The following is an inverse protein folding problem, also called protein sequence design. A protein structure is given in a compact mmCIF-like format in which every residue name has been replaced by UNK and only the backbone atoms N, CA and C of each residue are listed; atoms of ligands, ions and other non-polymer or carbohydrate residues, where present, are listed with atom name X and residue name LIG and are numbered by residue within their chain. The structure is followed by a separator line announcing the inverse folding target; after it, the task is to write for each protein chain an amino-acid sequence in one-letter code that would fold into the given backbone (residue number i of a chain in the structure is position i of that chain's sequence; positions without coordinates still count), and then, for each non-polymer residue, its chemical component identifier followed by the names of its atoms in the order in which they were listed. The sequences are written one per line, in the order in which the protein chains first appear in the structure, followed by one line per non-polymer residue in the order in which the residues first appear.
data_IF_203890386325
#
_entry.id   IF_203890386325
#
_cell.length_a   1.000
_cell.length_b   1.000
_cell.length_c   1.000
_cell.angle_alpha   90.00
_cell.angle_beta   90.00
_cell.angle_gamma   90.00
#
_symmetry.space_group_name_H-M   'P 1'
#
loop_
_entity.id
_entity.type
_entity.pdbx_description
1 polymer ?
#
# COMPACT_ATOMS: atom_id res chain seq x y z
N UNK A 1 -18.11 0.06 4.44
CA UNK A 1 -18.36 -0.45 3.44
C UNK A 1 -17.71 0.79 1.86
N UNK A 2 -16.56 0.72 1.15
CA UNK A 2 -17.11 1.76 0.06
C UNK A 2 -18.25 1.85 -0.70
N UNK A 3 -18.46 2.96 -1.44
CA UNK A 3 -19.83 3.18 -1.77
C UNK A 3 -19.57 2.73 -3.31
N UNK A 4 -19.07 1.90 -3.58
CA UNK A 4 -18.51 1.23 -5.04
C UNK A 4 -18.79 2.50 -6.33
N UNK A 5 -18.22 3.50 -5.53
CA UNK A 5 -18.36 5.30 -6.26
C UNK A 5 -16.45 4.64 -7.38
N UNK A 6 -16.19 3.22 -8.03
CA UNK A 6 -15.32 3.34 -8.35
C UNK A 6 -14.34 4.14 -9.56
N UNK A 7 -15.62 5.01 -10.15
CA UNK A 7 -15.39 5.78 -11.27
C UNK A 7 -14.62 6.84 -11.14
N UNK A 8 -15.69 7.29 -9.54
CA UNK A 8 -15.59 8.55 -8.95
C UNK A 8 -14.04 8.29 -8.48
N UNK A 9 -12.92 7.79 -7.51
CA UNK A 9 -12.01 7.30 -7.03
C UNK A 9 -10.88 7.59 -8.40
N UNK A 10 -11.08 6.87 -9.51
CA UNK A 10 -10.37 6.64 -10.40
C UNK A 10 -10.00 8.25 -11.63
N UNK A 11 -10.99 9.01 -11.33
CA UNK A 11 -10.72 10.63 -11.83
C UNK A 11 -10.54 11.61 -11.00
N UNK A 12 -10.79 11.19 -9.53
CA UNK A 12 -10.08 11.97 -8.37
C UNK A 12 -8.46 12.13 -8.14
N UNK A 13 -8.45 10.00 -8.55
CA UNK A 13 -7.06 10.05 -8.79
C UNK A 13 -6.09 10.64 -9.97
N UNK A 14 -7.09 10.55 -10.83
CA UNK A 14 -6.19 11.63 -12.04
C UNK A 14 -5.89 13.33 -12.14
N UNK A 15 -6.94 13.43 -11.10
CA UNK A 15 -7.07 15.00 -11.10
C UNK A 15 -5.94 15.26 -9.98
N UNK A 16 -5.39 14.19 -8.73
CA UNK A 16 -4.33 14.40 -7.82
C UNK A 16 -3.24 14.61 -8.53
N UNK A 17 -3.21 13.68 -9.07
CA UNK A 17 -1.69 13.67 -9.93
C UNK A 17 -1.02 14.95 -11.10
N UNK A 18 -2.75 15.33 -11.74
CA UNK A 18 -1.90 16.92 -12.28
C UNK A 18 -1.44 17.79 -11.62
N UNK A 19 -2.29 17.97 -9.97
CA UNK A 19 -1.35 18.76 -8.92
C UNK A 19 -0.96 18.63 -8.28
N UNK A 20 -0.28 17.09 -8.28
CA UNK A 20 1.22 16.90 -7.39
C UNK A 20 1.53 17.24 -5.88
N UNK A 21 0.19 17.29 -5.18
CA UNK A 21 0.18 17.46 -3.93
C UNK A 21 1.57 17.20 -3.09
N UNK A 22 1.30 17.52 -1.96
CA UNK A 22 2.61 16.98 -0.80
C UNK A 22 2.40 15.50 -0.63
N UNK A 23 3.82 14.82 -0.85
CA UNK A 23 4.05 13.41 -0.49
C UNK A 23 3.10 12.13 0.19
N UNK A 24 2.45 12.84 1.32
CA UNK A 24 1.59 12.04 2.05
C UNK A 24 0.25 12.34 1.46
N UNK A 25 -0.21 12.87 0.90
CA UNK A 25 -1.89 13.39 0.09
C UNK A 25 -1.46 12.18 -0.83
N UNK A 26 -0.08 12.41 -2.21
CA UNK A 26 -0.24 11.34 -2.52
C UNK A 26 -0.12 9.84 -2.70
N UNK A 27 0.22 9.80 -1.42
CA UNK A 27 -0.04 8.31 -0.88
C UNK A 27 -1.08 7.85 -0.64
N UNK A 28 -1.74 9.05 0.58
CA UNK A 28 -3.06 8.63 0.76
C UNK A 28 -4.05 8.10 -0.20
N UNK A 29 -3.92 9.10 -1.26
CA UNK A 29 -4.73 9.21 -2.69
C UNK A 29 -3.90 7.69 -3.59
N UNK A 30 -3.03 7.21 -3.73
CA UNK A 30 -2.51 5.86 -4.12
C UNK A 30 -3.20 4.74 -3.41
N UNK A 31 -3.38 5.16 -1.78
CA UNK A 31 -3.69 3.72 -1.51
C UNK A 31 -5.58 3.84 -1.77
N UNK A 32 -5.60 5.12 -1.66
CA UNK A 32 -7.47 4.90 -1.97
C UNK A 32 -7.76 4.31 -3.08
N UNK A 33 -7.03 4.71 -4.03
CA UNK A 33 -7.03 4.37 -5.31
C UNK A 33 -6.68 2.46 -5.48
N UNK A 34 -5.77 2.43 -5.31
CA UNK A 34 -5.54 0.52 -5.20
C UNK A 34 -6.51 -0.21 -3.91
N UNK A 35 -6.81 0.54 -3.44
CA UNK A 35 -7.77 -0.23 -2.47
C UNK A 35 -9.28 -0.44 -3.20
N UNK A 36 -9.23 0.54 -3.49
CA UNK A 36 -10.98 0.52 -4.89
C UNK A 36 -10.81 -0.61 -6.33
N UNK A 37 -9.14 -0.66 -6.24
CA UNK A 37 -9.21 -1.89 -7.56
C UNK A 37 -8.97 -3.31 -6.72
N UNK A 38 -8.67 -3.71 -5.50
CA UNK A 38 -8.29 -4.55 -4.76
C UNK A 38 -9.64 -5.20 -4.49
N UNK A 39 -10.93 -4.31 -3.86
CA UNK A 39 -12.23 -4.57 -3.40
C UNK A 39 -13.30 -5.24 -4.80
N UNK A 40 -12.53 -4.62 -6.11
CA UNK A 40 -13.16 -5.47 -7.06
C UNK A 40 -12.22 -6.55 -7.69
N UNK A 41 -11.74 -6.99 -6.73
CA UNK A 41 -10.39 -8.53 -6.91
C UNK A 41 -9.65 -7.92 -8.06
N UNK A 42 -9.11 -7.02 -8.59
CA UNK A 42 -8.34 -6.76 -9.18
C UNK A 42 -7.08 -6.36 -8.44
N UNK A 43 -6.47 -7.26 -7.91
CA UNK A 43 -5.30 -7.38 -6.86
C UNK A 43 -3.86 -7.31 -7.74
N UNK A 44 -3.48 -7.04 -8.90
CA UNK A 44 -2.87 -7.09 -9.74
C UNK A 44 -2.43 -5.45 -10.24
N UNK A 45 -3.76 -4.71 -10.56
CA UNK A 45 -3.79 -2.99 -10.75
C UNK A 45 -3.68 -2.66 -9.33
N UNK A 46 -3.92 -2.94 -8.33
CA UNK A 46 -3.55 -2.67 -6.98
C UNK A 46 -2.48 -2.49 -6.75
N UNK A 47 -1.31 -3.34 -6.78
CA UNK A 47 0.21 -3.77 -6.64
C UNK A 47 0.88 -2.95 -7.53
N UNK A 48 -0.18 -3.04 -9.43
CA UNK A 48 0.60 -1.67 -9.83
C UNK A 48 0.54 -0.32 -9.52
N UNK A 49 -0.45 0.14 -9.11
CA UNK A 49 -0.49 1.37 -8.38
C UNK A 49 -0.10 1.58 -7.59
N UNK A 50 0.71 0.84 -6.54
CA UNK A 50 1.17 0.70 -5.34
C UNK A 50 2.67 0.82 -5.59
N UNK A 51 3.64 0.05 -6.76
CA UNK A 51 4.67 0.26 -7.04
C UNK A 51 4.85 1.21 -7.97
N UNK A 52 5.47 2.06 -6.82
CA UNK A 52 5.79 3.69 -7.25
C UNK A 52 7.58 3.96 -6.73
N UNK A 53 7.97 4.61 -7.23
CA UNK A 53 9.47 5.19 -6.66
C UNK A 53 10.20 3.95 -6.40
N UNK A 54 11.34 4.38 -5.68
CA UNK A 54 12.18 3.64 -5.19
C UNK A 54 12.85 3.29 -3.80
N UNK A 55 13.83 2.90 -3.17
CA UNK A 55 14.41 3.15 -2.26
C UNK A 55 14.48 4.06 -1.32
N UNK A 56 14.33 4.73 -0.53
CA UNK A 56 14.38 6.50 -0.19
C UNK A 56 15.48 6.22 0.70
N UNK A 57 16.07 7.62 0.37
CA UNK A 57 17.67 7.84 1.10
C UNK A 57 17.42 7.63 2.66
N UNK A 58 16.05 8.54 2.75
CA UNK A 58 15.63 9.32 4.16
C UNK A 58 14.01 8.34 4.46
N UNK A 59 13.43 7.33 5.15
CA UNK A 59 12.34 6.92 5.45
C UNK A 59 11.65 8.04 6.23
N UNK A 60 9.91 8.19 6.11
CA UNK A 60 9.39 9.11 6.11
C UNK A 60 7.66 8.70 6.27
N UNK A 61 7.09 9.20 6.74
CA UNK A 61 5.54 8.40 7.78
C UNK A 61 4.99 7.61 6.28
N UNK A 62 4.88 8.38 4.87
CA UNK A 62 4.17 8.29 4.05
C UNK A 62 4.60 6.78 3.30
N UNK A 63 5.94 6.47 3.00
CA UNK A 63 6.61 5.41 3.31
C UNK A 63 6.60 4.22 3.71
N UNK A 64 5.86 4.48 5.23
CA UNK A 64 5.81 3.34 6.08
C UNK A 64 4.19 2.72 5.87
N UNK A 65 3.75 3.60 5.32
CA UNK A 65 1.93 3.15 5.01
C UNK A 65 1.92 2.85 3.61
N UNK A 66 3.04 3.10 2.82
CA UNK A 66 3.18 2.73 1.27
C UNK A 66 3.78 1.24 1.32
N UNK A 67 4.46 1.18 2.24
CA UNK A 67 5.03 -0.32 2.74
C UNK A 67 4.42 -1.50 3.18
N UNK A 68 3.55 -0.80 4.24
CA UNK A 68 2.28 -1.72 4.33
C UNK A 68 1.04 -2.30 3.71
N UNK A 69 0.78 -1.21 2.90
CA UNK A 69 -0.68 -1.18 2.21
C UNK A 69 -0.24 -2.73 0.92
N UNK A 70 1.67 -2.30 0.37
CA UNK A 70 1.86 -3.54 -0.57
C UNK A 70 1.98 -4.51 0.08
N UNK A 71 2.00 -4.93 1.11
CA UNK A 71 2.54 -5.69 1.88
C UNK A 71 1.47 -6.66 1.85
N UNK A 72 0.25 -6.06 2.57
CA UNK A 72 -0.86 -6.44 2.62
C UNK A 72 -1.35 -7.20 1.18
N UNK A 73 -1.52 -6.19 -0.18
CA UNK A 73 -1.76 -6.59 -0.83
C UNK A 73 -0.94 -7.66 -1.73
N UNK A 74 0.01 -7.85 -1.82
CA UNK A 74 1.07 -9.10 -2.18
C UNK A 74 0.59 -10.25 -1.15
N UNK A 75 0.51 -10.37 -0.26
CA UNK A 75 0.14 -11.20 0.79
C UNK A 75 -1.12 -11.97 0.62
N UNK A 76 -2.48 -10.68 0.15
CA UNK A 76 -3.63 -11.44 -1.18
C UNK A 76 -3.39 -12.05 -2.00
N UNK A 77 -2.82 -11.79 -2.72
CA UNK A 77 -1.83 -12.09 -3.88
C UNK A 77 -1.21 -13.83 -4.05
N UNK A 78 -0.99 -13.96 -2.99
CA UNK A 78 -0.38 -15.23 -2.82
C UNK A 78 1.45 -15.27 -3.24
N UNK A 79 1.71 -14.00 -2.15
CA UNK A 79 2.86 -13.85 -2.76
C UNK A 79 3.44 -13.44 -1.01
N UNK A 80 3.78 -14.38 0.11
CA UNK A 80 3.93 -14.64 1.17
C UNK A 80 5.92 -13.85 1.32
N UNK A 81 6.54 -14.09 0.14
CA UNK A 81 7.78 -13.90 0.19
C UNK A 81 7.92 -11.99 0.16
N UNK A 82 7.07 -11.77 -0.96
CA UNK A 82 7.56 -9.91 -1.22
C UNK A 82 6.49 -9.21 0.01
N UNK A 83 5.62 -9.55 0.76
CA UNK A 83 4.99 -9.53 1.62
C UNK A 83 5.54 -9.30 2.99
N UNK A 84 6.17 -10.73 3.27
CA UNK A 84 7.29 -10.90 4.35
C UNK A 84 8.06 -9.75 4.09
N UNK A 85 8.78 -9.57 3.26
CA UNK A 85 10.19 -8.38 2.96
C UNK A 85 9.83 -7.09 3.34
N UNK A 86 8.42 -6.65 2.86
CA UNK A 86 8.03 -5.21 3.14
C UNK A 86 7.23 -5.22 4.53
N UNK A 87 6.49 -6.30 5.34
CA UNK A 87 6.42 -6.13 6.31
C UNK A 87 7.63 -5.29 7.14
N UNK A 88 8.43 -6.61 6.98
CA UNK A 88 9.74 -6.55 7.88
C UNK A 88 10.49 -4.67 7.75
N UNK A 89 10.43 -4.40 6.93
CA UNK A 89 10.68 -3.00 6.23
C UNK A 89 9.57 -2.04 7.33
N UNK A 90 8.14 -2.08 7.47
CA UNK A 90 7.49 -1.31 7.97
C UNK A 90 7.80 -1.42 9.93
N UNK A 91 7.62 -2.68 10.02
CA UNK A 91 8.30 -3.38 11.82
C UNK A 91 9.92 -2.79 12.34
N UNK A 92 11.17 -2.50 10.82
CA UNK A 92 11.81 -1.88 11.14
C UNK A 92 12.19 -0.07 11.61
N UNK A 93 10.89 0.33 10.86
CA UNK A 93 10.92 1.76 10.41
C UNK A 93 9.61 2.45 11.74
N UNK A 94 8.86 1.54 11.91
CA UNK A 94 7.52 1.56 13.19
C UNK A 94 7.24 0.04 13.38
N UNK A 95 7.32 -0.39 14.76
CA UNK A 95 6.95 -1.92 15.04
C UNK A 95 5.71 -1.50 15.57
N UNK A 96 4.92 -0.84 15.79
CA UNK A 96 3.63 0.01 16.56
C UNK A 96 2.95 0.61 15.09
N UNK A 97 2.98 0.04 13.77
CA UNK A 97 2.74 0.76 12.30
C UNK A 97 1.40 -0.60 12.58
N UNK A 98 -0.38 0.01 13.13
CA UNK A 98 -1.15 -0.64 12.70
C UNK A 98 -0.92 -2.38 13.61
N UNK A 99 -1.36 -3.62 13.08
CA UNK A 99 -1.08 -4.93 13.41
C UNK A 99 0.65 -5.53 12.66
N UNK A 100 1.44 -4.68 11.87
CA UNK A 100 2.71 -5.17 11.72
C UNK A 100 3.35 -6.57 11.90
N UNK A 101 3.32 -6.28 13.32
CA UNK A 101 4.21 -7.34 13.83
C UNK A 101 3.34 -8.56 14.08
N UNK A 102 2.09 -8.72 14.11
CA UNK A 102 1.26 -9.66 14.30
C UNK A 102 1.09 -10.52 12.32
N UNK A 103 1.13 -8.82 11.68
CA UNK A 103 1.18 -9.61 10.20
C UNK A 103 2.48 -10.35 9.56
N UNK A 104 3.60 -9.96 10.23
CA UNK A 104 5.00 -10.52 10.35
C UNK A 104 4.78 -11.95 11.00
N UNK A 105 4.60 -12.29 12.01
CA UNK A 105 4.81 -13.48 12.59
C UNK A 105 3.76 -14.06 12.12
N UNK A 106 2.68 -13.94 11.44
CA UNK A 106 2.11 -14.87 10.94
C UNK A 106 2.64 -15.92 9.33
N UNK A 107 3.55 -14.76 8.86
CA UNK A 107 4.59 -14.86 7.61
C UNK A 107 5.32 -15.89 8.19
N UNK A 108 6.05 -15.91 9.46
CA UNK A 108 6.95 -16.58 9.73
C UNK A 108 7.23 -18.00 10.39
N UNK A 109 6.12 -18.58 10.15
CA UNK A 109 6.14 -20.38 10.85
C UNK A 109 6.30 -20.95 9.51
N UNK A 110 7.78 -21.53 8.95
CA UNK A 110 8.28 -22.42 8.27
C UNK A 110 9.32 -22.70 8.68
#
# INVERSE_FOLDING_TARGET
RALRQYDLVDQLWEEMKLVSPHPMMMAEGRVATAMSYADRGDLQSAIRIMTHGGEPSHVQPHHVLEWYVLADLHDRAGDPVTAKRLFAKVAKADPEFYDVTTRLAALGDE
#
